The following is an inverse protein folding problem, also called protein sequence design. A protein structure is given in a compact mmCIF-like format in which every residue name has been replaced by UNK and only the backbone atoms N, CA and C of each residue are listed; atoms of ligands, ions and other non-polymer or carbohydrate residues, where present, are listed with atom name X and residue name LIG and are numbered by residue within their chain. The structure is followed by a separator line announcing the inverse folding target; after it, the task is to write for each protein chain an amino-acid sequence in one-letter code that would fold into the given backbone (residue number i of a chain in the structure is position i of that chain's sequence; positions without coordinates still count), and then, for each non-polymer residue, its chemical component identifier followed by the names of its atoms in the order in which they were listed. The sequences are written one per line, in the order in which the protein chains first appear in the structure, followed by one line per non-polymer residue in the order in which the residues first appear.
data_IF_921540556694
#
_entry.id   IF_921540556694
#
_cell.length_a   1.000
_cell.length_b   1.000
_cell.length_c   1.000
_cell.angle_alpha   90.00
_cell.angle_beta   90.00
_cell.angle_gamma   90.00
#
_symmetry.space_group_name_H-M   'P 1'
#
loop_
_entity.id
_entity.type
_entity.pdbx_description
1 polymer ?
#
# COMPACT_ATOMS: atom_id res chain seq x y z
N UNK A 1 32.06 -14.12 -23.56
CA UNK A 1 30.92 -14.97 -22.98
C UNK A 1 29.94 -13.96 -22.51
N UNK A 2 28.51 -13.66 -23.05
CA UNK A 2 27.63 -12.91 -22.23
C UNK A 2 26.27 -13.90 -21.93
N UNK A 3 25.92 -13.97 -20.70
CA UNK A 3 25.28 -14.82 -20.07
C UNK A 3 23.94 -14.36 -20.32
N UNK A 4 23.16 -14.52 -20.59
CA UNK A 4 21.87 -14.13 -21.55
C UNK A 4 20.99 -13.86 -20.10
N UNK A 5 20.14 -12.46 -20.13
CA UNK A 5 19.30 -11.89 -18.83
C UNK A 5 18.09 -13.28 -19.03
N UNK A 6 17.87 -13.97 -19.77
CA UNK A 6 16.55 -15.27 -19.45
C UNK A 6 17.47 -16.29 -18.63
N UNK A 7 18.32 -16.48 -18.65
CA UNK A 7 18.73 -17.27 -17.31
C UNK A 7 18.99 -16.80 -15.98
N UNK A 8 19.44 -15.58 -15.48
CA UNK A 8 18.92 -15.14 -14.13
C UNK A 8 17.60 -14.84 -14.22
N UNK A 9 16.59 -14.25 -14.51
CA UNK A 9 15.45 -14.59 -14.18
C UNK A 9 14.45 -16.02 -14.36
N UNK A 10 15.56 -16.70 -14.79
CA UNK A 10 15.07 -18.15 -14.73
C UNK A 10 15.47 -18.91 -13.29
N UNK A 11 16.70 -18.86 -12.78
CA UNK A 11 17.19 -18.77 -11.70
C UNK A 11 17.08 -18.27 -10.32
N UNK A 12 16.39 -16.62 -10.82
CA UNK A 12 15.23 -15.95 -9.87
C UNK A 12 13.76 -16.96 -9.16
N UNK A 13 13.42 -16.85 -10.47
CA UNK A 13 12.18 -17.98 -10.26
C UNK A 13 12.33 -19.02 -9.49
N UNK A 14 13.47 -20.14 -9.55
CA UNK A 14 13.53 -21.24 -8.34
C UNK A 14 14.30 -20.98 -7.33
N UNK A 15 14.93 -19.56 -7.38
CA UNK A 15 15.20 -19.70 -5.53
C UNK A 15 13.90 -19.16 -4.51
N UNK A 16 12.74 -18.67 -5.03
CA UNK A 16 11.53 -18.19 -4.84
C UNK A 16 10.64 -19.26 -3.93
N UNK A 17 11.07 -20.69 -4.60
CA UNK A 17 10.88 -21.77 -3.97
C UNK A 17 10.89 -22.00 -2.75
N UNK A 18 12.13 -21.92 -2.04
CA UNK A 18 12.72 -22.21 -1.01
C UNK A 18 13.20 -21.18 -0.06
N UNK A 19 13.05 -19.54 0.15
CA UNK A 19 12.87 -18.73 0.82
C UNK A 19 12.57 -18.04 1.84
N UNK A 20 11.69 -19.69 2.49
CA UNK A 20 10.75 -19.44 3.33
C UNK A 20 11.53 -19.71 4.89
N UNK A 21 12.75 -19.68 5.47
CA UNK A 21 13.22 -19.61 7.05
C UNK A 21 14.23 -19.02 6.72
N UNK A 22 14.68 -17.88 8.27
CA UNK A 22 15.64 -17.57 9.01
C UNK A 22 16.24 -16.51 8.44
N UNK A 23 15.91 -15.06 9.32
CA UNK A 23 16.37 -14.08 9.43
C UNK A 23 18.26 -14.05 10.25
N UNK A 24 19.13 -13.56 10.06
CA UNK A 24 19.91 -12.37 10.32
C UNK A 24 20.67 -11.97 9.65
N UNK A 25 21.19 -10.63 9.77
CA UNK A 25 22.12 -9.54 8.78
C UNK A 25 23.22 -10.15 8.23
N UNK A 26 23.95 -9.97 7.55
CA UNK A 26 24.00 -9.21 6.94
C UNK A 26 22.89 -8.92 5.30
N UNK A 27 22.07 -8.06 5.21
CA UNK A 27 21.09 -8.65 4.33
C UNK A 27 21.50 -9.08 3.02
N UNK A 28 20.98 -10.54 2.87
CA UNK A 28 21.38 -11.26 1.86
C UNK A 28 19.86 -10.38 1.03
N UNK A 29 19.70 -9.97 -0.50
CA UNK A 29 18.45 -9.57 -1.42
C UNK A 29 17.11 -9.71 -0.74
N UNK A 30 16.71 -9.00 0.02
CA UNK A 30 15.39 -9.25 0.59
C UNK A 30 14.45 -8.47 -1.00
N UNK A 31 13.67 -9.58 -1.59
CA UNK A 31 12.52 -9.34 -2.42
C UNK A 31 11.03 -9.15 -2.13
N UNK A 32 10.25 -8.55 -1.62
CA UNK A 32 8.94 -8.36 -1.59
C UNK A 32 8.12 -7.75 -2.71
N UNK A 33 7.76 -8.76 -3.11
CA UNK A 33 6.61 -8.56 -4.54
C UNK A 33 5.01 -8.06 -3.53
N UNK A 34 4.58 -7.25 -4.34
CA UNK A 34 3.23 -6.94 -4.09
C UNK A 34 2.93 -6.89 -5.16
N UNK A 35 1.44 -7.44 -6.19
CA UNK A 35 1.25 -7.71 -7.25
C UNK A 35 1.72 -6.82 -8.39
N UNK A 36 1.79 -5.40 -8.02
CA UNK A 36 2.42 -4.75 -9.35
C UNK A 36 3.97 -3.63 -8.48
N UNK A 37 4.33 -3.94 -7.65
CA UNK A 37 5.66 -3.31 -7.13
C UNK A 37 6.60 -4.19 -6.51
N UNK A 38 7.95 -4.27 -6.98
CA UNK A 38 9.06 -5.06 -6.25
C UNK A 38 9.89 -4.22 -5.30
N UNK A 39 9.77 -4.66 -4.29
CA UNK A 39 11.17 -4.23 -3.12
C UNK A 39 12.16 -4.86 -3.27
N UNK A 40 13.17 -4.15 -3.16
CA UNK A 40 14.57 -5.11 -3.06
C UNK A 40 15.49 -4.12 -2.29
N UNK A 41 16.68 -4.85 -1.63
CA UNK A 41 17.69 -4.11 -1.39
C UNK A 41 18.98 -4.28 -1.57
N UNK A 42 19.70 -3.87 -2.00
CA UNK A 42 21.07 -3.96 -2.62
C UNK A 42 22.35 -3.65 -1.78
N UNK A 43 22.98 -4.72 -0.60
CA UNK A 43 23.85 -4.09 0.07
C UNK A 43 25.13 -3.40 -0.98
N UNK A 44 26.13 -2.39 -1.34
CA UNK A 44 27.03 -2.32 -1.79
C UNK A 44 28.25 -2.22 -0.48
N UNK A 45 29.26 -3.48 -0.66
CA UNK A 45 30.19 -3.44 -0.14
C UNK A 45 31.83 -2.49 -0.50
N UNK A 46 32.19 -1.71 -0.04
CA UNK A 46 33.36 -1.05 -0.29
C UNK A 46 34.33 -2.09 0.44
N UNK A 47 34.79 -2.90 1.02
CA UNK A 47 35.36 -3.58 1.56
C UNK A 47 35.61 -5.22 1.12
N UNK A 48 36.65 -6.21 1.54
CA UNK A 48 36.38 -7.45 0.97
C UNK A 48 36.37 -7.50 -0.85
N UNK A 49 35.53 -8.63 -0.62
CA UNK A 49 35.01 -8.98 -2.51
C UNK A 49 34.45 -8.04 -2.99
N UNK A 50 34.13 -6.97 -2.40
CA UNK A 50 33.04 -5.70 -3.12
C UNK A 50 32.48 -6.22 -3.95
N UNK A 51 31.45 -6.59 -2.95
CA UNK A 51 30.17 -7.28 -3.73
C UNK A 51 29.21 -6.17 -3.99
N UNK A 52 28.05 -5.92 -5.23
CA UNK A 52 27.38 -5.15 -5.59
C UNK A 52 28.03 -3.79 -5.46
N UNK A 53 30.09 -3.75 -5.76
CA UNK A 53 30.28 -2.22 -6.03
C UNK A 53 30.56 -1.79 -7.83
N UNK A 54 30.46 -2.53 -8.63
CA UNK A 54 29.31 -2.36 -10.27
C UNK A 54 28.58 -1.75 -9.75
N UNK A 55 26.90 -2.20 -8.95
CA UNK A 55 25.81 -1.59 -9.20
C UNK A 55 25.81 -0.02 -8.30
N UNK A 56 27.19 0.20 -7.60
CA UNK A 56 27.16 1.41 -7.01
C UNK A 56 27.88 2.44 -8.11
N UNK A 57 28.77 1.50 -9.27
CA UNK A 57 29.50 2.58 -9.99
C UNK A 57 28.21 3.00 -11.03
N UNK A 58 27.49 2.01 -11.36
CA UNK A 58 26.55 1.95 -11.80
C UNK A 58 25.46 3.23 -12.04
N UNK A 59 25.30 3.05 -11.01
CA UNK A 59 23.71 4.19 -10.88
C UNK A 59 24.65 5.42 -9.62
N UNK A 60 25.68 5.48 -9.34
CA UNK A 60 26.35 6.28 -9.04
C UNK A 60 25.88 6.72 -7.49
N UNK A 61 26.05 5.73 -6.89
CA UNK A 61 25.34 5.69 -5.47
C UNK A 61 26.51 6.19 -4.63
N UNK A 62 25.99 7.46 -4.07
CA UNK A 62 27.05 8.42 -3.01
C UNK A 62 27.48 7.19 -1.43
N UNK A 63 28.23 7.46 -0.82
CA UNK A 63 28.93 7.10 0.28
C UNK A 63 27.64 7.53 1.12
N UNK A 64 26.63 8.32 1.22
CA UNK A 64 25.87 8.30 2.03
C UNK A 64 24.97 7.54 2.03
N UNK A 65 24.33 6.86 3.13
CA UNK A 65 23.26 5.87 2.99
C UNK A 65 21.94 6.57 3.64
N UNK A 66 21.17 5.68 3.68
CA UNK A 66 20.18 5.26 2.37
C UNK A 66 19.59 6.09 1.16
N UNK A 67 20.41 5.32 0.01
CA UNK A 67 20.04 5.98 -1.23
C UNK A 67 18.21 4.83 -2.07
N UNK A 68 17.13 5.48 -2.43
CA UNK A 68 16.45 5.16 -2.69
C UNK A 68 16.12 5.39 -4.20
N UNK A 69 15.85 4.49 -5.11
CA UNK A 69 15.69 4.79 -6.78
C UNK A 69 14.30 3.87 -7.43
N UNK A 70 13.38 4.44 -7.68
CA UNK A 70 12.49 3.77 -8.65
C UNK A 70 12.39 3.48 -9.75
N UNK A 71 12.55 2.25 -10.39
CA UNK A 71 12.52 2.12 -11.59
C UNK A 71 11.16 1.52 -12.16
N UNK A 72 11.15 2.01 -13.48
CA UNK A 72 9.97 1.44 -14.08
C UNK A 72 10.21 0.02 -14.57
N UNK A 73 9.49 -0.60 -14.91
CA UNK A 73 9.79 -1.79 -15.54
C UNK A 73 10.35 -2.19 -17.59
N UNK A 74 10.52 -0.55 -17.79
CA UNK A 74 10.69 -0.37 -18.99
C UNK A 74 11.75 -0.21 -19.37
N UNK A 75 12.89 0.18 -18.66
CA UNK A 75 14.59 0.26 -18.57
C UNK A 75 15.13 0.42 -16.98
N UNK A 76 16.10 -0.15 -17.24
CA UNK A 76 16.99 0.26 -15.94
C UNK A 76 17.57 1.27 -16.33
N UNK A 77 17.86 2.16 -16.77
CA UNK A 77 18.36 2.81 -16.93
C UNK A 77 17.50 4.43 -16.52
N UNK A 78 16.03 4.43 -16.64
CA UNK A 78 15.27 5.58 -16.20
C UNK A 78 14.81 5.18 -15.02
N UNK A 79 15.17 5.84 -13.66
CA UNK A 79 14.91 6.13 -12.41
C UNK A 79 14.44 7.35 -11.97
N UNK A 80 14.16 7.28 -10.61
CA UNK A 80 14.17 8.53 -10.30
C UNK A 80 14.24 8.36 -8.75
N UNK A 81 15.08 9.67 -8.50
CA UNK A 81 15.45 9.31 -7.07
C UNK A 81 14.94 9.73 -5.72
N UNK A 82 14.78 9.66 -4.85
CA UNK A 82 14.00 9.71 -3.67
C UNK A 82 14.81 11.21 -3.13
N UNK A 83 14.12 12.14 -2.84
CA UNK A 83 14.73 13.42 -2.31
C UNK A 83 15.54 12.97 -1.06
N UNK A 84 16.56 13.84 -0.91
CA UNK A 84 18.14 13.15 0.37
C UNK A 84 17.25 14.19 1.47
N UNK A 85 16.64 15.67 1.23
CA UNK A 85 16.22 15.96 1.99
C UNK A 85 15.27 15.28 2.80
N UNK A 86 14.18 13.97 2.90
CA UNK A 86 13.15 13.79 2.85
C UNK A 86 13.51 12.83 3.94
N UNK A 87 12.53 12.64 5.20
CA UNK A 87 12.88 11.87 5.82
C UNK A 87 12.52 10.46 5.90
N UNK A 88 13.14 9.54 5.50
CA UNK A 88 12.96 7.70 5.19
C UNK A 88 11.70 7.38 6.21
N UNK A 89 10.39 7.44 5.55
CA UNK A 89 9.52 6.93 6.70
C UNK A 89 8.13 6.09 5.48
N UNK A 90 7.45 5.15 6.32
CA UNK A 90 6.42 4.53 5.25
C UNK A 90 5.63 5.29 4.78
N UNK A 91 5.25 6.41 5.21
CA UNK A 91 4.10 7.31 4.21
C UNK A 91 5.30 8.22 3.29
N UNK A 92 6.02 8.42 3.41
CA UNK A 92 6.91 9.43 2.66
C UNK A 92 7.43 8.75 1.82
N UNK A 93 7.79 6.87 1.42
CA UNK A 93 8.29 6.55 0.84
C UNK A 93 6.87 5.69 -0.03
N UNK A 94 5.55 5.87 0.29
CA UNK A 94 4.34 5.66 0.17
C UNK A 94 3.79 7.15 -1.29
N UNK A 95 4.24 8.29 -0.47
CA UNK A 95 3.65 9.49 -1.21
C UNK A 95 4.17 9.18 -2.60
N UNK A 96 5.80 9.01 -2.19
CA UNK A 96 7.04 9.13 -3.54
C UNK A 96 6.65 7.95 -4.41
N UNK A 97 6.09 6.99 -4.27
CA UNK A 97 5.90 5.77 -5.40
C UNK A 97 4.71 6.40 -5.83
N UNK A 98 3.44 7.26 -5.29
CA UNK A 98 2.37 7.23 -5.86
C UNK A 98 2.03 8.97 -6.59
N UNK A 99 3.37 9.33 -6.58
CA UNK A 99 4.07 10.51 -7.33
C UNK A 99 4.34 10.23 -8.33
N UNK A 100 4.54 8.84 -8.35
CA UNK A 100 5.79 8.67 -9.87
C UNK A 100 5.71 7.51 -10.51
N UNK A 101 4.09 6.59 -9.96
CA UNK A 101 3.41 5.92 -10.84
C UNK A 101 1.75 6.02 -10.89
N UNK A 102 1.35 5.07 -11.67
CA UNK A 102 -0.46 4.61 -11.86
C UNK A 102 -0.50 4.02 -10.63
N UNK A 103 0.68 3.47 -9.60
CA UNK A 103 -0.11 2.36 -8.24
C UNK A 103 -0.53 3.28 -7.53
N UNK A 104 -1.90 1.95 -7.50
CA UNK A 104 -2.59 2.47 -5.61
C UNK A 104 -2.32 2.03 -4.82
N UNK A 105 -1.45 2.78 -3.99
CA UNK A 105 -0.90 2.30 -2.81
C UNK A 105 -1.90 3.09 -1.56
N UNK A 106 -2.52 2.57 -1.01
CA UNK A 106 -3.48 2.44 0.26
C UNK A 106 -2.71 2.29 1.44
N UNK A 107 -3.70 2.88 2.46
CA UNK A 107 -3.28 2.62 3.84
C UNK A 107 -3.62 0.81 3.88
N UNK A 108 -2.29 0.72 4.96
CA UNK A 108 -3.28 -0.98 5.67
C UNK A 108 -4.50 -1.30 5.47
N UNK A 109 -4.95 -2.29 5.28
CA UNK A 109 -6.66 -2.29 4.99
C UNK A 109 -7.24 -2.12 3.92
N UNK A 110 -7.22 -0.99 2.81
CA UNK A 110 -7.67 -0.51 2.23
C UNK A 110 -7.80 -1.20 0.73
N UNK A 111 -8.74 -1.15 -0.19
CA UNK A 111 -9.48 -2.30 -0.77
C UNK A 111 -9.74 -1.24 -1.61
N UNK A 112 -8.75 -0.76 -3.43
CA UNK A 112 -9.13 0.16 -4.00
C UNK A 112 -10.67 0.39 -4.69
N UNK A 113 -11.44 -0.72 -4.90
CA UNK A 113 -12.28 -0.91 -5.61
C UNK A 113 -13.51 -0.32 -4.35
N UNK A 114 -13.27 -1.09 -3.19
CA UNK A 114 -13.74 -0.75 -2.01
C UNK A 114 -14.14 0.85 -1.78
N UNK A 115 -13.28 1.47 -2.06
CA UNK A 115 -12.80 2.90 -1.33
C UNK A 115 -13.30 3.52 -2.20
N UNK A 116 -13.49 3.49 -3.58
CA UNK A 116 -14.51 4.42 -4.84
C UNK A 116 -15.46 4.12 -4.05
N UNK A 117 -16.40 3.02 -3.74
CA UNK A 117 -17.60 2.98 -3.16
C UNK A 117 -17.78 3.42 -2.10
N UNK A 118 -16.77 3.52 -1.03
CA UNK A 118 -16.80 4.31 -0.14
C UNK A 118 -16.89 6.12 -0.41
N UNK A 119 -15.85 6.86 -0.95
CA UNK A 119 -15.99 7.56 -1.39
C UNK A 119 -17.32 8.13 -2.44
N UNK A 120 -18.30 7.38 -2.85
CA UNK A 120 -19.38 7.53 -3.60
C UNK A 120 -20.18 7.29 -2.67
N UNK A 121 -20.86 6.70 -1.77
CA UNK A 121 -21.44 6.05 -0.16
C UNK A 121 -21.55 8.24 1.03
N UNK A 122 -19.95 8.63 0.53
CA UNK A 122 -19.65 9.68 1.35
C UNK A 122 -20.48 10.77 0.48
N UNK A 123 -20.87 10.92 -0.71
CA UNK A 123 -21.24 11.95 -1.20
C UNK A 123 -22.58 12.96 -0.48
N UNK A 124 -22.20 14.52 -0.29
CA UNK A 124 -23.63 14.55 0.75
C UNK A 124 -24.85 14.71 -0.28
N UNK A 125 -25.65 14.45 0.49
CA UNK A 125 -27.42 14.28 -0.05
C UNK A 125 -27.60 12.99 -0.90
N UNK A 126 -27.29 11.87 -0.79
CA UNK A 126 -27.78 10.98 -1.06
C UNK A 126 -29.02 10.30 0.03
N UNK A 127 -29.79 10.08 -0.78
CA UNK A 127 -31.14 9.48 0.17
C UNK A 127 -30.51 7.93 0.66
N UNK A 128 -31.38 7.52 1.74
CA UNK A 128 -31.22 6.24 2.21
C UNK A 128 -31.29 4.78 1.58
N UNK A 129 -32.25 4.90 0.62
CA UNK A 129 -32.30 3.67 -0.42
C UNK A 129 -31.02 3.97 -1.77
N UNK A 130 -30.48 4.98 -2.14
CA UNK A 130 -28.89 5.06 -2.34
C UNK A 130 -27.78 4.42 -1.77
N UNK A 131 -27.71 4.80 -0.43
CA UNK A 131 -27.05 4.31 0.54
C UNK A 131 -27.26 3.06 0.76
N UNK A 132 -28.07 2.35 0.30
CA UNK A 132 -28.46 0.60 0.25
C UNK A 132 -28.23 -0.16 -0.50
N UNK A 133 -28.43 1.02 -1.97
CA UNK A 133 -28.00 0.29 -3.24
C UNK A 133 -26.35 0.08 -3.21
N UNK A 134 -25.90 1.12 -2.92
CA UNK A 134 -24.06 1.01 -2.65
C UNK A 134 -23.91 -0.26 -2.55
N UNK A 135 -24.35 -0.46 -0.45
CA UNK A 135 -23.96 -1.81 0.17
C UNK A 135 -24.39 -3.24 -0.27
N UNK A 136 -25.39 -2.77 -1.29
CA UNK A 136 -25.75 -4.22 -2.25
C UNK A 136 -24.92 -4.25 -3.60
N UNK A 137 -24.53 -3.10 -3.98
CA UNK A 137 -23.10 -3.04 -4.80
C UNK A 137 -21.77 -3.81 -4.05
N UNK A 138 -21.27 -3.24 -2.85
CA UNK A 138 -20.44 -3.63 -2.34
C UNK A 138 -20.21 -5.26 -2.21
N UNK A 139 -21.58 -5.51 -1.41
CA UNK A 139 -21.83 -7.39 -1.03
C UNK A 139 -21.46 -8.20 -2.06
N UNK A 140 -21.76 -7.75 -3.45
CA UNK A 140 -21.66 -8.24 -4.79
C UNK A 140 -19.92 -8.71 -5.18
N UNK A 141 -19.38 -7.60 -4.65
CA UNK A 141 -17.92 -7.92 -4.69
C UNK A 141 -17.31 -8.53 -3.47
N UNK A 142 -17.88 -9.58 -2.45
CA UNK A 142 -17.38 -9.93 -1.42
C UNK A 142 -16.75 -10.95 -2.26
N UNK A 143 -16.71 -11.98 -3.47
CA UNK A 143 -16.15 -13.15 -4.06
C UNK A 143 -14.83 -12.72 -4.71
N UNK A 144 -14.64 -10.72 -4.77
CA UNK A 144 -13.12 -10.36 -5.15
C UNK A 144 -12.00 -10.26 -4.04
N UNK A 145 -12.69 -10.95 -2.99
CA UNK A 145 -11.37 -10.67 -1.83
C UNK A 145 -11.29 -11.74 -1.01
N UNK A 146 -11.03 -13.18 -1.68
CA UNK A 146 -11.22 -14.28 -0.56
C UNK A 146 -9.61 -14.70 0.10
N UNK A 147 -8.25 -13.57 -0.52
CA UNK A 147 -7.81 -13.28 0.67
C UNK A 147 -7.62 -13.15 1.86
N UNK A 148 -7.24 -14.08 3.60
CA UNK A 148 -7.71 -13.94 4.63
C UNK A 148 -7.61 -12.36 5.13
N UNK A 149 -6.63 -11.28 4.65
CA UNK A 149 -6.72 -10.06 5.03
C UNK A 149 -7.21 -9.09 4.28
N UNK A 150 -7.35 -9.09 3.05
CA UNK A 150 -8.56 -8.96 2.18
C UNK A 150 -9.80 -9.04 2.37
N UNK A 151 -10.45 -10.45 2.91
CA UNK A 151 -11.41 -10.33 3.55
C UNK A 151 -11.71 -9.90 4.46
N UNK A 152 -10.57 -9.73 5.53
CA UNK A 152 -11.54 -9.21 6.79
C UNK A 152 -11.42 -7.71 6.30
N UNK A 153 -10.57 -7.51 5.73
CA UNK A 153 -10.89 -5.75 5.36
C UNK A 153 -12.31 -5.56 4.57
N UNK A 154 -12.61 -6.01 3.73
CA UNK A 154 -13.77 -6.35 3.02
C UNK A 154 -15.04 -5.99 4.33
N UNK A 155 -14.65 -7.01 4.86
CA UNK A 155 -15.82 -7.64 6.06
C UNK A 155 -16.08 -5.87 6.70
N UNK A 156 -15.32 -5.27 7.08
CA UNK A 156 -15.19 -3.88 7.91
C UNK A 156 -15.88 -3.18 7.27
N UNK A 157 -15.67 -2.44 5.75
CA UNK A 157 -16.14 -1.38 4.98
C UNK A 157 -17.73 -1.79 5.02
N UNK A 158 -18.18 -3.08 4.54
CA UNK A 158 -19.35 -3.56 4.46
C UNK A 158 -20.39 -3.49 5.93
N UNK A 159 -19.53 -3.87 6.84
CA UNK A 159 -20.20 -3.75 8.52
C UNK A 159 -20.38 -2.12 8.82
N UNK A 160 -19.19 -0.93 8.44
CA UNK A 160 -19.04 0.31 8.54
C UNK A 160 -20.26 1.09 7.82
N UNK A 161 -20.49 0.53 6.68
CA UNK A 161 -21.39 1.23 5.37
C UNK A 161 -23.17 0.29 5.84
N UNK A 162 -23.16 -1.14 6.16
CA UNK A 162 -24.85 -0.87 6.69
C UNK A 162 -25.06 -0.11 8.07
N UNK A 163 -23.74 -0.01 8.71
CA UNK A 163 -24.10 0.74 10.13
C UNK A 163 -24.83 2.35 9.73
N UNK A 164 -24.19 3.07 8.74
CA UNK A 164 -24.09 3.93 8.72
C UNK A 164 -25.71 4.13 7.63
N UNK A 165 -25.77 3.49 6.81
CA UNK A 165 -27.32 3.06 5.65
C UNK A 165 -28.30 3.25 6.91
N UNK A 166 -27.95 2.25 8.08
CA UNK A 166 -29.08 2.31 8.90
C UNK A 166 -29.11 3.36 10.00
N UNK A 167 -28.50 4.28 10.53
CA UNK A 167 -27.90 5.33 11.02
C UNK A 167 -28.80 6.31 10.90
N UNK A 168 -29.68 7.16 11.76
CA UNK A 168 -30.09 8.49 11.08
C UNK A 168 -29.01 9.61 11.41
N UNK A 169 -28.07 9.51 12.00
CA UNK A 169 -26.47 10.16 11.36
C UNK A 169 -26.45 10.34 10.46
N UNK A 170 -25.64 11.41 10.07
CA UNK A 170 -25.13 12.06 8.44
C UNK A 170 -23.87 11.18 8.56
N UNK A 171 -23.16 10.35 7.30
CA UNK A 171 -21.98 9.25 6.91
C UNK A 171 -20.90 9.92 7.78
N UNK A 172 -20.92 11.39 7.72
CA UNK A 172 -19.82 12.19 8.60
C UNK A 172 -20.02 12.26 10.23
N UNK A 173 -20.86 12.39 10.66
CA UNK A 173 -21.24 12.31 11.98
C UNK A 173 -20.91 10.99 12.76
N UNK A 174 -21.26 9.98 11.93
CA UNK A 174 -21.58 8.60 12.29
C UNK A 174 -19.62 8.70 12.45
N UNK A 175 -18.61 8.71 11.13
CA UNK A 175 -17.51 8.19 11.20
C UNK A 175 -16.79 9.42 11.75
N UNK A 176 -17.29 10.45 12.28
CA UNK A 176 -16.68 11.28 13.06
C UNK A 176 -16.49 10.60 14.88
N UNK A 177 -17.85 9.80 15.16
CA UNK A 177 -17.85 9.37 16.31
C UNK A 177 -17.29 7.82 16.43
N UNK A 178 -17.30 7.23 15.33
CA UNK A 178 -16.87 6.09 15.30
C UNK A 178 -15.47 5.81 15.39
N UNK A 179 -14.36 7.03 14.68
CA UNK A 179 -13.35 7.14 14.99
C UNK A 179 -12.83 7.83 16.57
N UNK A 180 -13.49 8.43 17.35
CA UNK A 180 -13.41 8.77 18.29
C UNK A 180 -13.31 7.54 19.49
N UNK A 181 -14.47 6.91 19.04
CA UNK A 181 -14.58 5.43 19.45
C UNK A 181 -13.59 4.16 19.54
N UNK A 182 -12.64 4.66 18.61
CA UNK A 182 -11.60 3.29 18.11
C UNK A 182 -10.20 3.88 18.78
N UNK A 183 -10.30 5.21 19.04
CA UNK A 183 -8.74 6.30 19.29
C UNK A 183 -9.00 6.01 20.88
N UNK A 184 -10.24 5.81 21.19
CA UNK A 184 -10.29 5.93 23.03
C UNK A 184 -10.02 4.54 22.96
N UNK A 185 -10.00 3.05 22.56
CA UNK A 185 -9.77 2.12 22.61
C UNK A 185 -8.59 2.05 22.68
N UNK A 186 -7.71 2.76 21.39
CA UNK A 186 -6.37 2.77 21.61
C UNK A 186 -5.71 3.06 22.81
N UNK A 187 -6.30 3.99 23.22
CA UNK A 187 -5.79 4.36 24.81
C UNK A 187 -5.46 3.20 25.69
N UNK A 188 -6.32 2.77 25.81
CA UNK A 188 -6.11 1.57 26.41
C UNK A 188 -5.25 0.09 26.75
N UNK A 189 -5.01 -0.49 27.49
CA UNK A 189 -4.15 -1.62 27.33
C UNK A 189 -4.72 -2.68 26.37
N UNK A 190 -4.37 -2.86 25.28
CA UNK A 190 -4.63 -3.48 24.50
C UNK A 190 -3.67 -4.29 23.79
N UNK A 191 -3.62 -5.55 23.44
CA UNK A 191 -3.10 -6.64 22.42
C UNK A 191 -2.24 -5.80 21.35
N UNK A 192 -0.79 -6.60 20.91
CA UNK A 192 -0.44 -5.86 19.28
C UNK A 192 -1.36 -6.21 18.55
N UNK A 193 -2.21 -7.27 18.74
CA UNK A 193 -2.97 -7.72 17.31
C UNK A 193 -4.35 -7.20 17.17
N UNK A 194 -4.61 -6.71 18.45
CA UNK A 194 -6.03 -5.60 18.59
C UNK A 194 -5.67 -4.34 18.18
N UNK A 195 -4.15 -3.95 18.85
CA UNK A 195 -4.13 -2.77 17.91
C UNK A 195 -3.93 -2.58 16.52
N UNK A 196 -3.21 -3.69 15.87
CA UNK A 196 -3.49 -3.32 14.20
C UNK A 196 -5.05 -3.44 14.19
N UNK A 197 -5.83 -4.39 14.36
CA UNK A 197 -6.89 -3.95 13.96
C UNK A 197 -8.06 -2.99 14.26
N UNK A 198 -7.54 -2.29 15.10
CA UNK A 198 -8.30 -1.04 15.45
C UNK A 198 -7.36 0.00 14.34
N UNK A 199 -6.42 0.05 14.30
CA UNK A 199 -5.69 0.87 13.39
C UNK A 199 -6.00 0.46 11.87
N UNK A 200 -6.61 -0.87 11.97
CA UNK A 200 -6.98 -0.97 9.99
C UNK A 200 -8.38 -0.20 9.83
N UNK A 201 -9.10 -0.59 10.97
CA UNK A 201 -10.60 0.02 11.34
C UNK A 201 -10.47 1.91 10.72
N UNK A 202 -9.67 2.16 11.36
CA UNK A 202 -8.81 3.92 11.58
C UNK A 202 -8.69 3.98 9.91
N UNK A 203 -8.15 3.16 9.11
CA UNK A 203 -7.39 3.94 7.79
C UNK A 203 -8.46 3.74 7.01
N UNK A 204 -9.12 2.67 7.19
CA UNK A 204 -10.84 2.21 6.40
C UNK A 204 -11.90 3.47 6.61
N UNK A 205 -11.56 3.84 7.43
CA UNK A 205 -12.55 4.93 7.63
C UNK A 205 -12.15 6.31 7.19
N UNK A 206 -11.24 6.06 6.72
CA UNK A 206 -10.39 7.72 5.84
C UNK A 206 -11.33 7.61 4.58
N UNK A 207 -11.19 6.11 4.18
CA UNK A 207 -11.80 6.01 2.42
C UNK A 207 -12.83 7.03 2.93
N UNK A 208 -13.94 7.17 3.83
CA UNK A 208 -15.47 8.00 3.30
C UNK A 208 -15.33 9.35 3.92
N UNK A 209 -13.84 10.10 3.64
CA UNK A 209 -13.96 11.66 3.78
C UNK A 209 -14.09 12.01 2.33
N UNK A 210 -15.19 12.93 1.84
CA UNK A 210 -15.57 13.61 1.02
C UNK A 210 -14.48 14.28 0.38
N UNK A 211 -13.77 14.36 -1.01
CA UNK A 211 -12.68 14.43 -1.76
C UNK A 211 -11.41 13.44 -1.82
N UNK A 212 -11.77 12.64 -1.31
CA UNK A 212 -10.79 11.02 -1.72
C UNK A 212 -10.98 10.82 -3.55
N UNK A 213 -11.38 11.48 -4.05
CA UNK A 213 -10.58 11.05 -5.60
C UNK A 213 -9.52 10.12 -5.28
N UNK A 214 -9.74 8.81 -5.89
CA UNK A 214 -8.73 8.24 -5.75
C UNK A 214 -7.60 9.16 -7.00
N UNK A 215 -6.42 9.23 -6.87
CA UNK A 215 -5.47 10.31 -7.09
C UNK A 215 -5.86 10.41 -8.92
N UNK A 216 -6.91 11.00 -9.69
CA UNK A 216 -7.09 10.85 -11.07
C UNK A 216 -5.45 11.47 -11.69
N UNK A 217 -4.71 10.60 -12.42
CA UNK A 217 -4.09 10.88 -13.14
C UNK A 217 -4.09 11.96 -14.27
N UNK A 218 -3.26 12.89 -13.37
CA UNK A 218 -3.69 14.32 -14.74
C UNK A 218 -2.72 14.54 -15.74
N UNK A 219 -3.04 13.72 -16.92
CA UNK A 219 -2.48 14.43 -18.15
C UNK A 219 -3.83 14.10 -19.27
N UNK A 220 -5.01 14.86 -19.59
CA UNK A 220 -5.36 15.00 -20.59
C UNK A 220 -5.13 16.80 -20.45
N UNK A 221 -4.16 16.76 -21.88
CA UNK A 221 -4.88 18.24 -23.04
C UNK A 221 -4.18 19.48 -21.93
N UNK A 222 -2.69 20.33 -22.89
CA UNK A 222 -2.41 21.28 -23.51
C UNK A 222 -1.72 20.97 -24.30
#
# INVERSE_FOLDING_TARGET
MAANADDAVKSLKNMAKTAAQLLFWPVPLLIQKSNDLLFALVGIKDYGEKENADLGKRFKIPEKYPVIKLFNNETLDKFVDYPEDDPVTVDSLRKFVSANTDLYIGLPGCLKEIDELAAKFSCPKKSKETLLEIVTETEQMEGLFSAEKAHKSFQIYLTLMRKMAQSDKSVKEFIAGEKDRVRNLLKGKISDNKKADLNLRLNIMESFKPGRTPDKATSDEL
#
